data_IF_148257713628
#
_entry.id   IF_148257713628
#
_cell.length_a   1.000
_cell.length_b   1.000
_cell.length_c   1.000
_cell.angle_alpha   90.00
_cell.angle_beta   90.00
_cell.angle_gamma   90.00
#
_symmetry.space_group_name_H-M   'P 1'
#
loop_
_entity.id
_entity.type
_entity.pdbx_description
1 polymer ?
#
# COMPACT_ATOMS: atom_id res chain seq x y z
N UNK A 1 -87.51 -16.01 -38.75
CA UNK A 1 -86.73 -14.09 -38.16
C UNK A 1 -85.09 -15.05 -37.74
N UNK A 2 -84.53 -14.28 -38.14
CA UNK A 2 -82.70 -14.77 -38.09
C UNK A 2 -81.76 -15.40 -39.41
N UNK A 3 -80.91 -15.01 -40.15
CA UNK A 3 -79.77 -14.31 -39.83
C UNK A 3 -78.61 -15.73 -39.34
N UNK A 4 -77.78 -14.74 -39.75
CA UNK A 4 -76.70 -14.56 -40.89
C UNK A 4 -75.27 -15.83 -41.34
N UNK A 5 -74.98 -15.73 -42.76
CA UNK A 5 -73.44 -16.05 -43.19
C UNK A 5 -72.30 -15.44 -42.35
N UNK A 6 -71.27 -16.16 -42.18
CA UNK A 6 -69.87 -15.65 -41.76
C UNK A 6 -68.53 -16.61 -41.99
N UNK A 7 -68.20 -15.66 -43.40
CA UNK A 7 -66.40 -16.13 -43.45
C UNK A 7 -65.60 -15.75 -42.29
N UNK A 8 -64.58 -16.55 -42.15
CA UNK A 8 -63.23 -15.88 -41.29
C UNK A 8 -62.20 -17.26 -41.75
N UNK A 9 -61.03 -16.33 -42.23
CA UNK A 9 -59.77 -16.72 -42.79
C UNK A 9 -58.53 -16.87 -41.58
N UNK A 10 -58.11 -18.37 -41.97
CA UNK A 10 -57.09 -18.60 -40.98
C UNK A 10 -55.39 -17.77 -41.17
N UNK A 11 -55.21 -17.14 -39.48
CA UNK A 11 -54.46 -15.80 -39.88
C UNK A 11 -53.14 -16.93 -39.24
N UNK A 12 -52.29 -16.81 -40.05
CA UNK A 12 -50.82 -17.40 -39.46
C UNK A 12 -50.20 -16.14 -38.78
N UNK A 13 -50.09 -16.48 -37.52
CA UNK A 13 -49.02 -15.50 -36.34
C UNK A 13 -47.14 -16.14 -36.84
N UNK A 14 -46.56 -14.73 -37.34
CA UNK A 14 -45.31 -14.84 -37.71
C UNK A 14 -44.68 -14.84 -35.97
N UNK A 15 -44.32 -15.44 -35.08
CA UNK A 15 -43.52 -14.97 -33.98
C UNK A 15 -41.85 -14.77 -34.67
N UNK A 16 -41.76 -13.38 -34.25
CA UNK A 16 -40.22 -12.57 -34.46
C UNK A 16 -39.78 -12.88 -33.33
N UNK A 17 -38.56 -13.65 -33.13
CA UNK A 17 -37.31 -13.17 -32.12
C UNK A 17 -36.97 -12.16 -32.21
N UNK A 18 -36.47 -11.43 -31.27
CA UNK A 18 -35.67 -10.50 -30.84
C UNK A 18 -34.36 -11.35 -29.97
N UNK A 19 -33.57 -11.17 -30.86
CA UNK A 19 -31.73 -10.68 -30.36
C UNK A 19 -31.49 -9.93 -29.68
N UNK A 20 -31.61 -10.46 -28.47
CA UNK A 20 -30.96 -9.44 -27.64
C UNK A 20 -29.58 -9.53 -27.28
N UNK A 21 -28.93 -8.59 -27.74
CA UNK A 21 -27.35 -7.94 -27.84
C UNK A 21 -27.03 -7.51 -26.92
N UNK A 22 -26.34 -8.53 -26.12
CA UNK A 22 -25.94 -8.31 -24.60
C UNK A 22 -24.76 -7.34 -25.10
N UNK A 23 -24.32 -6.25 -25.01
CA UNK A 23 -23.59 -4.92 -24.84
C UNK A 23 -22.36 -5.65 -23.69
N UNK A 24 -21.46 -6.09 -24.17
CA UNK A 24 -20.42 -6.79 -23.53
C UNK A 24 -19.47 -4.97 -23.00
N UNK A 25 -19.74 -4.94 -21.80
CA UNK A 25 -18.71 -3.78 -21.31
C UNK A 25 -17.15 -4.02 -21.38
N UNK A 26 -16.42 -3.47 -21.35
CA UNK A 26 -14.89 -3.30 -21.23
C UNK A 26 -14.96 -3.30 -19.75
N UNK A 27 -14.48 -4.35 -18.67
CA UNK A 27 -13.91 -4.47 -17.66
C UNK A 27 -12.77 -3.36 -17.57
N UNK A 28 -13.27 -2.17 -17.00
CA UNK A 28 -11.79 -1.20 -16.87
C UNK A 28 -11.14 -2.30 -16.37
N UNK A 29 -9.54 -1.48 -16.48
CA UNK A 29 -8.49 -1.88 -16.03
C UNK A 29 -7.98 -1.43 -14.29
N UNK A 30 -7.85 -2.27 -13.90
CA UNK A 30 -7.93 -2.40 -12.26
C UNK A 30 -6.69 -1.28 -12.44
N UNK A 31 -7.03 0.26 -11.35
CA UNK A 31 -5.82 0.88 -11.21
C UNK A 31 -4.55 0.32 -10.69
N UNK A 32 -3.72 1.18 -11.25
CA UNK A 32 -2.32 0.56 -10.72
C UNK A 32 -1.88 0.85 -9.50
N UNK A 33 -1.70 -0.24 -8.34
CA UNK A 33 -1.01 -0.39 -7.13
C UNK A 33 -0.06 0.74 -6.67
N UNK A 34 0.46 1.41 -6.21
CA UNK A 34 1.13 2.20 -5.26
C UNK A 34 2.13 1.66 -4.87
N UNK A 35 3.40 1.69 -5.18
CA UNK A 35 4.64 1.22 -4.95
C UNK A 35 5.33 2.03 -3.55
N UNK A 36 5.07 1.19 -2.68
CA UNK A 36 5.43 1.24 -1.18
C UNK A 36 7.52 0.69 -0.81
N UNK A 37 8.08 1.59 -0.64
CA UNK A 37 9.29 1.17 -0.54
C UNK A 37 9.75 1.46 1.17
N UNK A 38 10.75 0.66 1.74
CA UNK A 38 10.84 0.93 3.00
C UNK A 38 12.72 0.47 3.47
N UNK A 39 12.84 1.06 4.07
CA UNK A 39 14.33 0.65 4.39
C UNK A 39 14.80 -0.51 5.16
N UNK A 40 14.16 -1.39 5.43
CA UNK A 40 14.49 -2.30 6.00
C UNK A 40 12.92 -3.13 6.25
N UNK A 41 13.77 -4.99 6.12
CA UNK A 41 12.02 -5.96 5.95
C UNK A 41 11.12 -6.30 7.19
N UNK A 42 11.73 -5.71 8.12
CA UNK A 42 10.91 -5.67 9.36
C UNK A 42 9.94 -4.13 9.46
N UNK A 43 10.02 -3.45 8.96
CA UNK A 43 8.75 -2.63 8.30
C UNK A 43 8.35 -2.75 7.33
N UNK A 44 9.21 -3.63 6.32
CA UNK A 44 8.00 -4.00 5.10
C UNK A 44 6.99 -5.00 5.39
N UNK A 45 7.80 -5.94 5.88
CA UNK A 45 6.63 -7.13 6.70
C UNK A 45 5.05 -6.21 7.45
N UNK A 46 5.72 -5.12 8.25
CA UNK A 46 4.56 -4.45 8.93
C UNK A 46 3.32 -3.55 8.23
N UNK A 47 4.21 -3.12 6.95
CA UNK A 47 3.61 -1.88 5.95
C UNK A 47 3.18 -3.29 5.06
N UNK A 48 3.56 -4.45 4.56
CA UNK A 48 2.89 -5.26 3.73
C UNK A 48 1.56 -5.95 4.48
N UNK A 49 1.30 -5.92 5.45
CA UNK A 49 -0.03 -6.51 6.19
C UNK A 49 -1.15 -5.78 6.62
N UNK A 50 -0.77 -4.12 6.60
CA UNK A 50 -1.49 -2.92 6.29
C UNK A 50 -1.89 -3.01 4.84
N UNK A 51 -1.13 -2.84 4.32
CA UNK A 51 -1.19 -2.60 2.73
C UNK A 51 -2.21 -3.77 1.91
N UNK A 52 -2.19 -4.97 2.64
CA UNK A 52 -3.00 -6.21 1.95
C UNK A 52 -2.29 -6.32 0.24
N UNK A 53 -3.43 -6.39 -0.18
CA UNK A 53 -3.48 -6.40 -1.90
C UNK A 53 -3.55 -5.04 -3.09
N UNK A 54 -3.76 -4.14 -1.61
CA UNK A 54 -3.72 -2.80 -2.16
C UNK A 54 -2.61 -2.04 -2.61
N UNK A 55 -1.53 -2.24 -2.51
CA UNK A 55 0.02 -1.78 -2.38
C UNK A 55 0.92 -2.36 -2.46
N UNK A 56 2.28 -2.28 -3.29
CA UNK A 56 3.08 -3.56 -3.46
C UNK A 56 4.12 -2.85 -2.29
N UNK A 57 4.44 -3.65 -1.52
CA UNK A 57 5.82 -3.36 -0.62
C UNK A 57 6.79 -3.85 -0.97
N UNK A 58 8.07 -3.19 -1.10
CA UNK A 58 9.60 -3.83 -1.05
C UNK A 58 10.56 -2.84 -0.20
N UNK A 59 11.26 -4.08 0.13
CA UNK A 59 12.76 -3.40 0.78
C UNK A 59 13.39 -2.97 0.14
N UNK A 60 14.55 -2.13 0.69
CA UNK A 60 15.56 -1.72 0.13
C UNK A 60 16.77 -2.41 0.56
N UNK A 61 16.76 -2.79 2.31
CA UNK A 61 17.51 -3.84 2.34
C UNK A 61 16.91 -5.24 2.62
N UNK A 62 18.27 -5.95 2.02
CA UNK A 62 17.77 -7.68 2.13
C UNK A 62 17.55 -8.54 3.24
N UNK A 63 17.22 -9.33 3.37
CA UNK A 63 17.21 -10.08 4.81
C UNK A 63 18.81 -10.18 4.97
N UNK A 64 19.07 -10.19 5.90
CA UNK A 64 20.39 -10.39 6.33
C UNK A 64 20.84 -9.21 6.63
N UNK A 65 21.10 -8.07 5.91
CA UNK A 65 21.92 -7.06 5.66
C UNK A 65 22.07 -5.83 7.02
N UNK A 66 23.16 -5.52 7.39
CA UNK A 66 22.98 -4.96 8.92
C UNK A 66 22.81 -3.38 7.97
N UNK A 67 21.77 -3.04 8.72
CA UNK A 67 20.93 -1.71 8.55
C UNK A 67 20.83 -0.56 9.05
N UNK A 68 21.87 -0.51 9.91
CA UNK A 68 22.65 0.86 11.03
C UNK A 68 23.51 1.49 9.78
N UNK A 69 24.85 0.96 9.21
CA UNK A 69 25.43 1.44 8.33
C UNK A 69 25.51 1.00 7.11
N UNK A 70 24.11 0.43 6.80
CA UNK A 70 23.74 -0.25 4.75
C UNK A 70 24.41 0.83 4.01
N UNK A 71 24.96 0.66 2.97
CA UNK A 71 25.74 1.47 1.95
C UNK A 71 24.92 1.14 0.81
N UNK A 72 23.82 1.97 0.62
CA UNK A 72 22.77 1.92 -0.88
C UNK A 72 23.66 1.92 -2.48
N UNK A 73 22.90 1.38 -2.83
CA UNK A 73 23.25 1.12 -4.03
C UNK A 73 22.98 2.05 -5.24
N UNK A 74 23.25 1.96 -6.14
CA UNK A 74 22.68 3.14 -7.52
C UNK A 74 21.18 2.41 -7.86
N UNK A 75 21.24 1.14 -7.46
CA UNK A 75 20.01 0.47 -7.66
C UNK A 75 18.54 0.96 -6.73
N UNK A 76 19.39 0.92 -5.63
CA UNK A 76 18.20 1.03 -4.36
C UNK A 76 17.92 2.38 -4.79
N UNK A 77 18.67 3.48 -5.27
CA UNK A 77 17.98 4.98 -5.49
C UNK A 77 17.32 4.88 -6.61
N UNK A 78 17.50 3.96 -7.95
CA UNK A 78 16.32 3.64 -8.78
C UNK A 78 14.98 3.07 -8.37
N UNK A 79 15.38 2.40 -7.35
CA UNK A 79 14.53 1.48 -6.84
C UNK A 79 13.09 2.76 -6.06
N UNK A 80 13.38 3.13 -4.75
CA UNK A 80 13.18 4.49 -4.24
C UNK A 80 12.83 5.71 -5.54
N UNK A 81 13.11 6.07 -5.65
CA UNK A 81 13.00 6.59 -7.06
C UNK A 81 11.50 6.83 -7.86
N UNK A 82 11.02 5.27 -8.27
CA UNK A 82 9.70 4.91 -8.54
C UNK A 82 8.79 4.31 -7.25
N UNK A 83 9.38 4.92 -6.35
CA UNK A 83 7.95 4.69 -5.33
C UNK A 83 6.98 5.71 -5.29
N UNK A 84 6.31 5.44 -4.78
CA UNK A 84 4.69 6.42 -4.62
C UNK A 84 4.99 7.08 -3.20
N UNK A 85 6.18 6.02 -2.33
CA UNK A 85 6.14 6.38 -1.19
C UNK A 85 7.18 5.70 -0.31
N UNK A 86 8.05 6.28 0.80
CA UNK A 86 8.90 5.63 1.17
C UNK A 86 8.53 6.07 2.95
N UNK A 87 8.92 4.74 3.48
CA UNK A 87 8.83 4.54 4.61
C UNK A 87 9.73 3.95 5.75
N UNK A 88 10.15 4.39 6.79
CA UNK A 88 11.69 4.68 6.98
C UNK A 88 11.74 4.32 8.47
N UNK A 89 12.52 4.21 9.58
CA UNK A 89 12.29 3.96 11.10
C UNK A 89 12.51 5.31 11.73
N UNK A 90 13.53 5.80 11.12
CA UNK A 90 13.90 7.20 12.38
C UNK A 90 15.06 6.91 13.33
N UNK A 91 14.95 7.32 14.53
CA UNK A 91 15.55 7.37 15.65
C UNK A 91 17.06 7.10 15.59
N UNK A 92 17.44 7.73 14.28
CA UNK A 92 18.75 7.48 13.91
C UNK A 92 19.28 6.00 13.82
N UNK A 93 18.03 5.35 13.31
CA UNK A 93 18.25 3.71 12.73
C UNK A 93 19.14 3.61 11.26
N UNK A 94 19.09 4.07 10.16
CA UNK A 94 19.01 4.35 9.05
C UNK A 94 20.39 5.67 8.98
N UNK A 95 21.69 5.49 9.23
CA UNK A 95 22.13 6.45 9.64
C UNK A 95 22.33 7.22 7.93
N UNK A 96 22.47 6.34 6.78
CA UNK A 96 22.72 6.46 5.58
C UNK A 96 21.33 7.16 4.89
N UNK A 97 20.21 7.42 5.65
CA UNK A 97 18.63 7.43 4.91
C UNK A 97 18.95 8.85 4.29
N UNK A 98 19.17 9.73 5.12
CA UNK A 98 18.94 11.39 4.93
C UNK A 98 19.86 11.49 3.87
N UNK A 99 21.58 11.19 3.33
CA UNK A 99 21.98 11.01 2.27
C UNK A 99 21.48 10.44 1.03
N UNK A 100 20.87 9.39 1.08
CA UNK A 100 20.15 8.18 0.12
C UNK A 100 19.19 8.84 -0.14
N UNK A 101 17.83 10.03 0.53
CA UNK A 101 16.55 10.65 0.08
C UNK A 101 17.08 11.53 -0.35
N UNK A 102 18.34 12.50 0.10
CA UNK A 102 18.42 13.54 -0.23
C UNK A 102 18.80 13.66 -1.95
N UNK A 103 18.80 12.62 -2.72
CA UNK A 103 19.10 12.30 -3.95
C UNK A 103 17.79 11.82 -5.10
N UNK A 104 16.71 11.51 -4.19
CA UNK A 104 15.12 11.53 -4.72
C UNK A 104 14.61 12.80 -5.01
N UNK A 105 13.67 13.01 -5.76
CA UNK A 105 12.86 14.28 -6.19
C UNK A 105 11.02 13.45 -6.76
N UNK A 106 10.84 14.44 -5.94
CA UNK A 106 9.23 14.25 -5.68
C UNK A 106 8.73 12.88 -5.17
N UNK A 107 8.90 12.18 -4.57
CA UNK A 107 9.14 11.65 -3.71
C UNK A 107 8.58 11.35 -2.36
N UNK A 108 7.70 11.25 -1.66
CA UNK A 108 7.49 11.85 -0.50
C UNK A 108 8.33 10.69 0.78
N UNK A 109 8.40 10.79 2.47
CA UNK A 109 8.46 9.49 3.19
C UNK A 109 7.71 9.95 4.17
N UNK A 110 7.80 9.20 4.96
CA UNK A 110 7.05 9.01 6.49
C UNK A 110 7.75 8.27 7.41
N UNK A 111 8.43 8.77 8.78
CA UNK A 111 9.13 7.88 9.63
C UNK A 111 7.92 7.39 10.92
N UNK A 112 8.44 6.06 10.74
CA UNK A 112 6.97 5.38 11.93
C UNK A 112 7.46 5.05 13.21
N UNK A 113 8.52 6.18 13.45
CA UNK A 113 8.50 5.81 15.13
C UNK A 113 8.08 7.21 15.89
N UNK A 114 6.99 8.22 14.95
CA UNK A 114 6.74 9.20 15.70
C UNK A 114 5.63 9.29 16.87
N UNK A 115 5.99 9.53 18.16
CA UNK A 115 4.87 9.42 18.81
C UNK A 115 5.56 8.14 19.90
N UNK A 116 6.64 8.05 19.20
CA UNK A 116 7.34 6.62 20.36
C UNK A 116 7.66 7.17 21.42
N UNK A 117 8.01 7.26 22.93
CA UNK A 117 9.14 7.40 23.68
C UNK A 117 10.01 6.44 23.57
N UNK A 118 11.27 7.19 23.49
CA UNK A 118 12.52 6.25 22.98
C UNK A 118 13.11 5.86 24.19
N UNK A 119 14.00 4.71 24.59
CA UNK A 119 15.10 4.17 25.61
C UNK A 119 16.05 4.78 25.23
N UNK A 120 17.16 5.49 25.52
CA UNK A 120 18.36 5.71 25.97
C UNK A 120 19.00 4.81 25.91
N UNK A 121 20.16 4.98 24.94
CA UNK A 121 21.65 3.93 24.57
C UNK A 121 22.17 4.38 25.95
N UNK A 122 22.42 3.23 26.79
CA UNK A 122 23.20 3.51 28.09
C UNK A 122 24.96 3.92 28.16
N UNK A 123 25.26 3.11 27.10
CA UNK A 123 26.76 3.23 26.92
C UNK A 123 27.35 3.41 25.62
N UNK A 124 28.41 4.09 25.60
CA UNK A 124 29.37 4.09 24.30
C UNK A 124 29.80 5.42 23.64
N UNK A 125 29.75 5.36 22.81
CA UNK A 125 29.46 6.54 21.82
C UNK A 125 28.27 7.32 21.32
N UNK A 126 27.37 6.22 21.72
CA UNK A 126 25.76 6.62 21.17
C UNK A 126 24.92 7.13 22.95
N UNK A 127 25.86 7.06 24.05
CA UNK A 127 25.30 7.50 25.44
C UNK A 127 24.16 8.45 25.24
N UNK A 128 23.03 8.16 25.79
CA UNK A 128 22.01 9.12 25.96
C UNK A 128 21.26 9.72 24.06
N UNK A 129 21.70 8.69 23.44
CA UNK A 129 20.54 9.17 22.15
C UNK A 129 19.85 7.88 22.14
N UNK A 130 18.47 8.27 21.44
CA UNK A 130 17.37 7.48 21.09
C UNK A 130 18.21 5.64 20.71
N UNK A 131 17.67 4.65 21.14
CA UNK A 131 17.65 3.97 20.78
C UNK A 131 17.03 3.46 19.90
N UNK A 132 17.25 2.65 18.54
CA UNK A 132 16.44 3.05 17.33
C UNK A 132 15.40 1.47 17.30
N UNK A 133 15.26 0.15 17.97
CA UNK A 133 15.15 -0.98 18.19
C UNK A 133 13.49 -0.80 18.64
N UNK A 134 12.90 0.25 18.58
CA UNK A 134 11.18 0.20 19.49
C UNK A 134 10.27 -0.60 18.75
N UNK A 135 10.03 -1.24 17.69
CA UNK A 135 9.42 -2.31 16.69
C UNK A 135 9.96 -3.58 17.70
N UNK A 136 11.03 -4.24 18.66
CA UNK A 136 11.06 -5.45 19.74
C UNK A 136 9.94 -4.96 20.78
N UNK A 137 9.07 -3.95 21.11
CA UNK A 137 8.36 -3.97 22.20
C UNK A 137 6.59 -3.76 21.04
N UNK A 138 6.29 -4.92 21.62
CA UNK A 138 4.88 -5.23 20.70
C UNK A 138 4.06 -4.12 21.16
N UNK A 139 3.76 -3.25 21.79
CA UNK A 139 3.42 -1.96 22.54
C UNK A 139 3.62 -0.28 21.46
N UNK A 140 4.81 -0.74 21.06
CA UNK A 140 5.41 0.27 20.19
C UNK A 140 4.81 -0.19 18.77
N UNK A 141 4.94 -1.39 18.88
CA UNK A 141 4.15 -2.07 16.93
C UNK A 141 3.08 -1.33 16.94
N UNK A 142 2.04 -1.69 17.76
CA UNK A 142 1.20 -0.65 17.10
C UNK A 142 1.24 0.68 16.64
N UNK A 143 1.96 1.38 17.46
CA UNK A 143 1.97 3.05 16.96
C UNK A 143 2.90 2.77 15.43
N UNK A 144 3.65 1.82 15.26
CA UNK A 144 4.26 1.59 13.96
C UNK A 144 3.00 1.38 12.68
N UNK A 145 2.15 0.31 13.07
CA UNK A 145 1.28 0.04 12.24
C UNK A 145 0.19 1.21 12.08
N UNK A 146 -0.19 1.93 13.15
CA UNK A 146 -1.09 3.49 12.72
C UNK A 146 0.17 4.34 12.19
N UNK A 147 0.93 4.37 12.36
CA UNK A 147 1.69 5.52 10.83
C UNK A 147 1.96 5.22 10.13
N UNK A 148 1.74 3.81 9.63
CA UNK A 148 2.03 2.90 8.43
C UNK A 148 0.51 3.25 7.62
N UNK A 149 -0.45 3.02 8.43
CA UNK A 149 -1.96 3.00 7.99
C UNK A 149 -2.23 4.69 7.56
N UNK A 150 -1.84 5.36 8.60
CA UNK A 150 -2.15 6.73 8.13
C UNK A 150 -1.43 7.55 6.52
N UNK A 151 0.06 6.83 6.63
CA UNK A 151 1.12 7.05 5.77
C UNK A 151 0.13 6.74 3.95
N UNK A 152 -0.26 5.63 4.50
CA UNK A 152 -0.87 4.91 3.15
C UNK A 152 -2.08 5.16 2.97
N UNK A 153 -2.80 5.69 3.84
CA UNK A 153 -4.18 6.70 3.62
C UNK A 153 -4.28 7.94 3.15
N UNK A 154 -3.05 8.62 3.71
CA UNK A 154 -2.91 9.37 3.13
C UNK A 154 -2.56 10.18 1.24
N UNK A 155 -1.47 9.01 0.69
CA UNK A 155 -0.76 9.05 -0.50
C UNK A 155 -2.13 8.49 -1.27
N UNK A 156 -2.93 7.43 -0.74
CA UNK A 156 -4.12 6.46 -1.56
C UNK A 156 -5.64 6.41 -0.42
N UNK A 157 -6.19 7.64 -0.67
CA UNK A 157 -7.11 7.76 -0.30
C UNK A 157 -8.37 6.75 -0.48
N UNK A 158 -8.03 6.25 -2.11
CA UNK A 158 -8.95 5.49 -2.86
C UNK A 158 -9.31 3.83 -2.15
N UNK A 159 -8.13 4.11 -1.37
CA UNK A 159 -7.83 2.07 -0.65
C UNK A 159 -7.54 2.15 1.07
N UNK A 160 -7.92 4.09 1.49
CA UNK A 160 -8.17 3.98 2.40
C UNK A 160 -8.54 3.15 3.61
N UNK A 161 -9.66 2.88 3.36
CA UNK A 161 -10.82 1.85 4.26
C UNK A 161 -10.58 0.35 4.10
N UNK A 162 -9.39 0.50 2.85
CA UNK A 162 -8.74 -1.53 2.98
C UNK A 162 -7.28 -1.18 4.11
N UNK A 163 -6.43 -0.03 3.87
CA UNK A 163 -5.90 -0.29 5.35
C UNK A 163 -6.32 -0.11 6.26
N UNK A 164 -7.21 0.63 6.61
CA UNK A 164 -8.07 0.89 7.98
C UNK A 164 -8.19 -0.68 8.54
N UNK A 165 -9.01 -1.35 7.94
CA UNK A 165 -9.41 -3.05 8.37
C UNK A 165 -7.90 -3.31 8.08
N UNK A 166 -7.20 -3.58 7.88
CA UNK A 166 -5.89 -4.56 8.06
C UNK A 166 -5.12 -4.34 9.27
N UNK A 167 -4.91 -2.49 8.89
CA UNK A 167 -4.58 -2.37 10.60
C UNK A 167 -5.33 -3.03 11.82
N UNK A 168 -6.67 -3.03 11.54
CA UNK A 168 -7.02 -3.65 12.63
C UNK A 168 -7.27 -5.18 13.30
N UNK A 169 -7.02 -5.78 12.14
CA UNK A 169 -7.22 -7.50 12.05
C UNK A 169 -6.26 -7.89 12.80
#
# INVERSE_FOLDING_TARGET
MNAISGFSFFRRGMIAGGLLLAAVLPAGAAPAKKRIVTTFTIIQDMAQNVAGDAAIVESITKPGAEIHGYEPTPQDIVKAQRADLVLWNGLNLERWFERFFGNLRNVPSAVLTEGIAPIGIAEGPYSGRPNPHAWMSPGNAVIYVENIRKALGRIDPANAAVYDANARA
#
